data_IF_681100386697
#
_entry.id   IF_681100386697
#
_cell.length_a   1.000
_cell.length_b   1.000
_cell.length_c   1.000
_cell.angle_alpha   90.00
_cell.angle_beta   90.00
_cell.angle_gamma   90.00
#
_symmetry.space_group_name_H-M   'P 1'
#
loop_
_entity.id
_entity.type
_entity.pdbx_description
1 polymer ?
#
# COMPACT_ATOMS: atom_id res chain seq x y z
N UNK A 1 -26.72 12.44 4.74
CA UNK A 1 -27.29 13.51 2.84
C UNK A 1 -27.52 11.95 2.47
N UNK A 2 -28.85 12.25 1.57
CA UNK A 2 -28.93 10.80 0.44
C UNK A 2 -28.60 11.60 -0.84
N UNK A 3 -27.31 11.03 -0.94
CA UNK A 3 -26.39 11.76 -2.44
C UNK A 3 -27.39 11.99 -3.42
N UNK A 4 -27.24 13.04 -3.83
CA UNK A 4 -28.33 13.26 -6.26
C UNK A 4 -28.18 11.46 -6.45
N UNK A 5 -28.45 11.04 -6.85
CA UNK A 5 -28.76 9.65 -7.52
C UNK A 5 -29.47 10.39 -8.79
N UNK A 6 -27.87 10.40 -9.81
CA UNK A 6 -28.64 10.67 -11.37
C UNK A 6 -29.50 9.62 -11.59
N UNK A 7 -29.43 8.59 -11.16
CA UNK A 7 -31.01 7.92 -11.69
C UNK A 7 -31.16 6.97 -11.05
N UNK A 8 -32.40 6.78 -11.18
CA UNK A 8 -32.97 5.29 -10.76
C UNK A 8 -33.02 4.02 -11.10
N UNK A 9 -31.92 3.42 -10.92
CA UNK A 9 -32.01 1.68 -10.95
C UNK A 9 -32.94 0.55 -10.31
N UNK A 10 -33.47 -0.14 -11.20
CA UNK A 10 -34.07 -1.15 -11.63
C UNK A 10 -33.45 -2.83 -11.70
N UNK A 11 -34.01 -3.49 -10.85
CA UNK A 11 -33.47 -5.24 -10.48
C UNK A 11 -33.60 -6.10 -11.85
N UNK A 12 -32.46 -6.09 -12.47
CA UNK A 12 -32.20 -6.78 -13.59
C UNK A 12 -32.40 -7.95 -13.30
N UNK A 13 -31.62 -8.45 -12.05
CA UNK A 13 -31.56 -10.14 -12.01
C UNK A 13 -30.96 -10.36 -10.50
N UNK A 14 -31.24 -11.71 -10.38
CA UNK A 14 -30.72 -11.80 -8.94
C UNK A 14 -30.55 -13.67 -8.78
N UNK A 15 -29.40 -13.59 -7.85
CA UNK A 15 -28.82 -15.63 -7.73
C UNK A 15 -28.23 -15.22 -6.32
N UNK A 16 -28.70 -16.67 -6.45
CA UNK A 16 -28.24 -17.22 -5.22
C UNK A 16 -27.56 -18.34 -4.65
N UNK A 17 -26.25 -18.41 -4.35
CA UNK A 17 -25.65 -19.31 -4.19
C UNK A 17 -25.15 -19.87 -2.64
N UNK A 18 -24.85 -21.01 -2.55
CA UNK A 18 -24.43 -21.32 -0.99
C UNK A 18 -23.42 -20.89 -0.17
N UNK A 19 -23.33 -20.58 0.83
CA UNK A 19 -21.86 -19.85 1.84
C UNK A 19 -20.98 -20.79 1.23
N UNK A 20 -19.95 -20.92 0.79
CA UNK A 20 -18.87 -21.46 0.40
C UNK A 20 -17.97 -21.66 2.37
N UNK A 21 -18.13 -21.35 3.55
CA UNK A 21 -17.79 -21.22 4.59
C UNK A 21 -16.22 -20.19 4.79
N UNK A 22 -15.77 -20.15 3.59
CA UNK A 22 -13.83 -19.62 3.28
C UNK A 22 -13.84 -18.84 4.69
N UNK A 23 -14.61 -17.92 4.90
CA UNK A 23 -14.65 -16.78 6.27
C UNK A 23 -14.48 -17.21 7.33
N UNK A 24 -13.02 -16.92 8.21
CA UNK A 24 -13.48 -17.16 9.80
C UNK A 24 -14.25 -16.05 10.37
N UNK A 25 -14.91 -16.45 11.33
CA UNK A 25 -15.57 -15.21 12.07
C UNK A 25 -14.80 -14.62 12.73
N UNK A 26 -15.62 -13.39 12.79
CA UNK A 26 -14.84 -12.10 13.86
C UNK A 26 -14.15 -11.03 12.92
N UNK A 27 -13.29 -11.33 11.53
CA UNK A 27 -12.44 -10.85 10.50
C UNK A 27 -13.28 -9.29 10.73
N UNK A 28 -12.05 -8.30 11.11
CA UNK A 28 -12.44 -6.69 10.79
C UNK A 28 -13.07 -6.66 9.20
N UNK A 29 -13.76 -5.63 9.36
CA UNK A 29 -14.00 -5.42 7.48
C UNK A 29 -12.74 -4.94 6.91
N UNK A 30 -11.85 -4.03 7.29
CA UNK A 30 -10.71 -3.28 6.66
C UNK A 30 -9.83 -4.61 6.13
N UNK A 31 -9.34 -5.37 7.14
CA UNK A 31 -9.10 -6.64 6.35
C UNK A 31 -9.28 -7.36 5.91
N UNK A 32 -10.89 -8.04 6.02
CA UNK A 32 -11.26 -8.75 4.62
C UNK A 32 -11.42 -8.08 3.51
N UNK A 33 -11.49 -6.32 3.14
CA UNK A 33 -11.89 -5.21 2.13
C UNK A 33 -10.61 -5.28 1.58
N UNK A 34 -9.24 -5.29 2.43
CA UNK A 34 -8.12 -4.83 2.39
C UNK A 34 -7.49 -6.32 0.97
N UNK A 35 -7.53 -7.67 1.81
CA UNK A 35 -7.55 -8.98 1.11
C UNK A 35 -8.25 -9.30 -0.76
N UNK A 36 -9.48 -8.80 -0.22
CA UNK A 36 -9.91 -8.62 -1.51
C UNK A 36 -9.30 -7.71 -2.38
N UNK A 37 -9.34 -6.70 -2.38
CA UNK A 37 -8.84 -5.87 -3.27
C UNK A 37 -7.51 -5.42 -3.42
N UNK A 38 -6.61 -6.21 -2.91
CA UNK A 38 -4.93 -6.92 -3.21
C UNK A 38 -5.05 -7.58 -4.07
N UNK A 39 -6.32 -8.70 -3.87
CA UNK A 39 -6.32 -9.95 -4.87
C UNK A 39 -7.05 -9.53 -6.55
N UNK A 40 -7.71 -9.03 -6.18
CA UNK A 40 -8.65 -8.50 -6.98
C UNK A 40 -7.30 -7.24 -7.93
N UNK A 41 -6.54 -6.96 -7.14
CA UNK A 41 -5.75 -5.95 -7.81
C UNK A 41 -4.10 -6.89 -8.60
N UNK A 42 -4.27 -8.14 -8.24
CA UNK A 42 -3.48 -9.40 -8.54
C UNK A 42 -3.98 -9.97 -9.86
N UNK A 43 -5.29 -10.32 -9.69
CA UNK A 43 -5.90 -10.60 -11.00
C UNK A 43 -6.13 -10.02 -12.22
N UNK A 44 -6.32 -8.72 -12.02
CA UNK A 44 -6.19 -7.77 -13.22
C UNK A 44 -4.78 -7.01 -13.37
N UNK A 45 -4.07 -7.72 -12.46
CA UNK A 45 -2.43 -6.91 -12.92
C UNK A 45 -2.52 -5.17 -13.05
N UNK A 46 -2.93 -4.55 -12.04
CA UNK A 46 -3.63 -3.52 -11.85
C UNK A 46 -3.89 -2.82 -10.52
N UNK A 47 -2.90 -1.39 -10.44
CA UNK A 47 -3.11 -0.82 -9.02
C UNK A 47 -4.62 0.31 -9.51
N UNK A 48 -5.65 0.03 -8.44
CA UNK A 48 -6.71 0.91 -8.76
C UNK A 48 -6.47 2.53 -8.25
N UNK A 49 -7.50 3.13 -8.92
CA UNK A 49 -7.68 4.62 -9.13
C UNK A 49 -8.25 4.55 -7.36
N UNK A 50 -7.47 5.49 -6.21
CA UNK A 50 -8.65 5.23 -5.30
C UNK A 50 -9.54 6.90 -5.02
N UNK A 51 -10.58 7.00 -4.92
CA UNK A 51 -11.03 8.40 -4.39
C UNK A 51 -12.08 8.35 -3.37
N UNK A 52 -11.28 8.95 -2.84
CA UNK A 52 -12.15 9.40 -1.47
C UNK A 52 -11.97 11.19 -1.38
N UNK A 53 -13.23 11.59 -0.53
CA UNK A 53 -13.31 12.85 -0.10
C UNK A 53 -13.24 12.85 1.27
N UNK A 54 -12.44 14.28 1.84
CA UNK A 54 -12.46 14.33 3.37
C UNK A 54 -13.88 14.74 3.88
N UNK A 55 -14.22 14.09 5.08
CA UNK A 55 -15.09 13.89 5.84
C UNK A 55 -16.35 13.21 4.67
N UNK A 56 -15.91 12.48 3.94
CA UNK A 56 -16.95 11.33 3.93
C UNK A 56 -16.63 10.05 4.08
N UNK A 57 -17.44 8.95 4.61
CA UNK A 57 -17.51 7.64 4.72
C UNK A 57 -17.34 6.70 3.62
N UNK A 58 -17.05 7.25 2.22
CA UNK A 58 -17.54 6.98 1.62
C UNK A 58 -16.17 6.31 0.56
N UNK A 59 -15.33 5.80 0.01
CA UNK A 59 -14.70 5.28 -1.04
C UNK A 59 -14.80 4.98 -1.80
N UNK A 60 -14.11 5.00 -3.20
CA UNK A 60 -14.73 4.26 -4.62
C UNK A 60 -13.00 3.71 -5.35
N UNK A 61 -12.99 2.72 -5.62
CA UNK A 61 -11.79 2.23 -6.30
C UNK A 61 -12.35 2.14 -7.80
N UNK A 62 -11.32 2.49 -8.64
CA UNK A 62 -11.51 2.10 -10.17
C UNK A 62 -10.45 1.37 -10.74
N UNK A 63 -10.66 0.16 -11.38
CA UNK A 63 -9.83 -0.81 -12.56
C UNK A 63 -10.51 -0.67 -13.66
N UNK A 64 -9.79 0.25 -14.34
CA UNK A 64 -10.53 1.50 -15.66
C UNK A 64 -10.67 0.16 -16.79
N UNK A 65 -9.42 -0.78 -16.86
CA UNK A 65 -9.78 -1.77 -18.06
C UNK A 65 -10.17 -3.06 -17.70
N UNK A 66 -10.57 -3.62 -16.25
CA UNK A 66 -11.01 -4.34 -15.97
C UNK A 66 -12.18 -5.12 -16.67
N UNK A 67 -12.39 -6.02 -17.35
CA UNK A 67 -13.92 -7.00 -17.51
C UNK A 67 -13.95 -8.31 -17.09
N UNK A 68 -15.72 -8.26 -16.31
CA UNK A 68 -15.93 -9.69 -15.73
C UNK A 68 -17.36 -10.15 -16.11
N UNK A 69 -17.29 -11.67 -16.00
CA UNK A 69 -18.48 -11.78 -16.05
C UNK A 69 -19.44 -12.15 -14.09
N UNK A 70 -20.30 -11.79 -14.48
CA UNK A 70 -20.90 -11.45 -12.97
C UNK A 70 -20.70 -12.87 -12.30
N UNK A 71 -21.60 -13.92 -12.62
CA UNK A 71 -21.64 -15.26 -12.18
C UNK A 71 -19.98 -15.39 -11.81
N UNK A 72 -18.91 -15.58 -12.45
CA UNK A 72 -17.61 -15.85 -12.00
C UNK A 72 -16.93 -14.72 -11.05
N UNK A 73 -17.33 -13.79 -10.95
CA UNK A 73 -17.48 -13.03 -9.77
C UNK A 73 -17.65 -13.20 -8.49
N UNK A 74 -19.22 -13.41 -8.88
CA UNK A 74 -19.78 -14.00 -7.68
C UNK A 74 -19.64 -15.55 -6.76
N UNK A 75 -18.78 -16.19 -7.63
CA UNK A 75 -18.34 -17.63 -7.43
C UNK A 75 -16.97 -17.41 -6.79
N UNK A 76 -16.05 -16.39 -6.99
CA UNK A 76 -14.55 -16.11 -6.71
C UNK A 76 -14.62 -15.11 -5.43
N UNK A 77 -15.73 -14.06 -5.35
CA UNK A 77 -15.17 -12.99 -4.55
C UNK A 77 -16.83 -12.79 -3.27
N UNK A 78 -18.09 -13.46 -3.61
CA UNK A 78 -19.54 -13.38 -3.31
C UNK A 78 -19.17 -13.52 -1.49
N UNK A 79 -18.82 -14.84 -1.32
CA UNK A 79 -18.50 -14.78 0.19
C UNK A 79 -17.43 -13.67 0.95
N UNK A 80 -16.62 -13.14 0.15
CA UNK A 80 -15.67 -11.87 0.62
C UNK A 80 -16.40 -10.80 1.01
N UNK A 81 -17.22 -10.36 -0.40
CA UNK A 81 -17.82 -9.12 -0.30
C UNK A 81 -19.42 -8.92 0.65
N UNK A 82 -19.78 -10.07 0.78
CA UNK A 82 -21.22 -10.35 2.18
C UNK A 82 -20.68 -10.18 3.06
N UNK A 83 -19.33 -11.13 3.64
CA UNK A 83 -18.36 -10.53 4.99
C UNK A 83 -18.47 -9.37 4.88
N UNK A 84 -17.70 -8.16 4.04
CA UNK A 84 -17.33 -6.73 4.37
C UNK A 84 -18.61 -6.07 4.58
N UNK A 85 -19.57 -6.50 3.81
CA UNK A 85 -20.91 -5.86 3.65
C UNK A 85 -21.67 -6.19 5.19
N UNK A 86 -21.68 -6.72 5.89
CA UNK A 86 -22.21 -6.74 7.18
C UNK A 86 -21.66 -5.60 8.24
N UNK A 87 -20.86 -4.84 7.75
CA UNK A 87 -20.32 -3.79 8.56
C UNK A 87 -20.04 -2.32 7.57
N UNK A 88 -19.31 -2.71 6.40
CA UNK A 88 -18.87 -1.71 5.42
C UNK A 88 -19.74 -2.36 4.49
N UNK A 89 -20.97 -1.33 3.82
CA UNK A 89 -21.44 -2.27 2.59
C UNK A 89 -20.40 -1.74 1.37
N UNK A 90 -20.74 -2.67 0.73
CA UNK A 90 -19.84 -2.84 -0.51
C UNK A 90 -20.85 -2.88 -1.80
N UNK A 91 -20.50 -1.97 -2.77
CA UNK A 91 -21.28 -2.00 -3.91
C UNK A 91 -20.46 -2.36 -4.89
N UNK A 92 -20.50 -3.41 -6.34
CA UNK A 92 -19.98 -2.92 -7.35
C UNK A 92 -20.73 -2.58 -8.39
N UNK A 93 -19.97 -1.86 -9.42
CA UNK A 93 -20.00 -0.91 -10.54
C UNK A 93 -19.46 -1.39 -11.74
N UNK A 94 -20.39 -0.89 -12.78
CA UNK A 94 -19.43 -1.48 -14.11
C UNK A 94 -20.62 -0.64 -15.30
N UNK A 95 -20.00 -0.82 -16.29
CA UNK A 95 -20.52 -0.91 -17.45
C UNK A 95 -21.05 -1.91 -17.89
N UNK A 96 -22.64 -1.79 -18.45
CA UNK A 96 -23.21 -2.94 -19.04
C UNK A 96 -23.64 -3.16 -20.55
N UNK A 97 -23.40 -3.79 -21.43
CA UNK A 97 -23.53 -3.78 -22.67
C UNK A 97 -24.97 -3.16 -23.22
N UNK A 98 -25.41 -2.42 -22.28
CA UNK A 98 -26.69 -1.76 -22.75
C UNK A 98 -25.79 -0.38 -22.52
N UNK A 99 -24.63 -0.18 -22.27
CA UNK A 99 -23.77 1.22 -22.14
C UNK A 99 -24.51 1.97 -21.02
N UNK A 100 -25.47 1.45 -19.93
CA UNK A 100 -26.10 1.88 -19.09
C UNK A 100 -25.33 0.99 -17.56
N UNK A 101 -25.09 2.33 -16.25
CA UNK A 101 -24.77 1.65 -15.56
C UNK A 101 -24.79 0.65 -14.81
N UNK A 102 -24.30 -0.76 -14.11
CA UNK A 102 -24.73 -1.98 -13.93
C UNK A 102 -24.14 -1.62 -12.30
N UNK A 103 -25.28 -2.08 -11.53
CA UNK A 103 -25.03 -2.29 -10.42
C UNK A 103 -24.65 -3.79 -9.71
N UNK A 104 -23.82 -4.16 -8.94
CA UNK A 104 -23.72 -5.82 -8.17
C UNK A 104 -23.92 -5.18 -6.80
N UNK A 105 -24.52 -5.81 -6.13
CA UNK A 105 -24.61 -6.07 -4.10
C UNK A 105 -24.62 -7.26 -3.82
N UNK A 106 -23.93 -7.99 -3.33
CA UNK A 106 -23.72 -8.96 -2.69
C UNK A 106 -24.13 -8.51 -1.28
N UNK A 107 -24.84 -9.72 -0.11
CA UNK A 107 -25.15 -10.18 0.94
C UNK A 107 -25.32 -11.42 1.69
N UNK A 108 -25.10 -11.61 2.60
CA UNK A 108 -26.06 -13.17 3.71
C UNK A 108 -27.34 -12.88 3.48
N UNK A 109 -27.45 -13.98 3.35
CA UNK A 109 -29.23 -14.08 3.24
C UNK A 109 -29.19 -15.25 4.17
N UNK A 110 -29.34 -15.34 5.77
CA UNK A 110 -28.61 -16.67 6.35
C UNK A 110 -27.48 -17.55 5.91
N UNK A 111 -27.72 -18.99 5.30
CA UNK A 111 -26.82 -19.67 4.94
C UNK A 111 -26.43 -19.15 3.39
N UNK A 112 -27.27 -18.75 3.09
CA UNK A 112 -26.70 -18.80 1.25
C UNK A 112 -26.17 -16.72 0.88
N UNK A 113 -25.65 -16.65 -0.01
CA UNK A 113 -24.82 -15.60 -0.71
C UNK A 113 -26.23 -14.88 -1.38
N UNK A 114 -26.88 -14.00 -0.90
CA UNK A 114 -27.60 -13.13 -2.69
C UNK A 114 -26.75 -12.35 -3.11
N UNK A 115 -26.85 -11.88 -4.22
CA UNK A 115 -26.54 -11.22 -5.56
C UNK A 115 -27.22 -10.92 -5.86
N UNK A 116 -27.80 -9.52 -6.09
CA UNK A 116 -28.68 -8.50 -7.05
C UNK A 116 -28.27 -7.90 -7.66
N UNK A 117 -28.09 -8.03 -9.23
CA UNK A 117 -28.10 -7.30 -10.70
C UNK A 117 -28.93 -6.06 -10.70
N UNK A 118 -28.51 -4.95 -10.57
CA UNK A 118 -29.19 -3.53 -10.95
C UNK A 118 -28.77 -2.92 -12.30
N UNK A 119 -29.74 -2.18 -12.98
CA UNK A 119 -29.52 -1.18 -13.80
C UNK A 119 -30.36 -0.48 -13.95
N UNK A 120 -30.18 1.03 -15.17
CA UNK A 120 -31.37 1.97 -15.21
C UNK A 120 -32.68 1.44 -15.99
N UNK A 121 -32.09 0.56 -17.13
CA UNK A 121 -33.46 -0.06 -18.11
C UNK A 121 -34.03 -1.54 -17.09
N UNK A 122 -33.78 -2.03 -16.40
CA UNK A 122 -33.93 -3.38 -15.75
C UNK A 122 -33.66 -4.28 -16.51
N UNK A 123 -33.38 -4.01 -17.92
CA UNK A 123 -32.59 -5.39 -18.68
C UNK A 123 -31.53 -6.62 -18.11
N UNK A 124 -31.46 -7.18 -18.35
CA UNK A 124 -30.88 -8.48 -17.46
C UNK A 124 -29.04 -8.14 -18.41
N UNK A 125 -28.10 -8.31 -17.25
CA UNK A 125 -27.03 -8.26 -18.05
C UNK A 125 -25.56 -9.03 -16.95
N UNK A 126 -25.00 -10.00 -18.24
CA UNK A 126 -24.07 -10.95 -17.05
C UNK A 126 -22.68 -10.23 -17.08
N UNK A 127 -22.27 -9.09 -17.93
CA UNK A 127 -20.73 -8.62 -18.22
C UNK A 127 -20.36 -6.98 -18.11
N UNK A 128 -19.87 -7.04 -16.91
CA UNK A 128 -19.67 -5.11 -16.86
C UNK A 128 -17.86 -5.32 -17.28
N UNK A 129 -17.71 -4.29 -18.27
CA UNK A 129 -16.86 -3.25 -18.00
C UNK A 129 -16.00 -2.26 -17.62
N UNK A 130 -14.99 -1.75 -16.92
CA UNK A 130 -14.86 -0.76 -15.90
C UNK A 130 -15.09 -1.15 -14.77
N UNK A 131 -14.49 -1.95 -13.71
CA UNK A 131 -14.30 -2.45 -12.64
C UNK A 131 -14.62 -1.31 -11.23
N UNK A 132 -15.79 -1.00 -10.60
CA UNK A 132 -15.58 0.11 -9.67
C UNK A 132 -16.43 -0.59 -8.80
N UNK A 133 -15.74 -0.34 -7.41
CA UNK A 133 -15.92 -1.02 -6.17
C UNK A 133 -15.92 0.47 -4.92
N UNK A 134 -17.48 0.28 -4.58
CA UNK A 134 -17.73 1.66 -3.59
C UNK A 134 -17.82 1.09 -2.60
N UNK A 135 -17.11 1.66 -1.34
CA UNK A 135 -17.10 0.83 0.34
C UNK A 135 -17.63 2.14 1.14
N UNK A 136 -18.58 1.85 1.71
CA UNK A 136 -19.01 2.79 2.87
C UNK A 136 -18.81 2.38 4.01
N UNK A 137 -17.77 3.20 4.36
CA UNK A 137 -16.84 2.68 6.12
C UNK A 137 -18.11 3.00 7.05
N UNK A 138 -17.38 2.69 8.57
CA UNK A 138 -18.56 3.27 9.36
C UNK A 138 -18.35 4.52 10.14
N UNK A 139 -17.34 5.38 9.46
CA UNK A 139 -16.61 6.81 9.67
C UNK A 139 -16.33 7.47 8.75
N UNK A 140 -16.11 8.64 8.65
CA UNK A 140 -14.72 9.32 7.98
C UNK A 140 -13.72 9.21 8.39
N UNK A 141 -13.44 9.29 9.23
CA UNK A 141 -11.86 8.59 10.17
C UNK A 141 -11.30 7.13 9.54
N UNK A 142 -12.57 6.22 9.69
CA UNK A 142 -11.91 5.06 9.04
C UNK A 142 -12.18 5.07 7.31
N UNK A 143 -12.21 5.48 6.73
CA UNK A 143 -12.64 6.00 5.14
C UNK A 143 -11.69 6.84 4.70
N UNK A 144 -10.69 7.51 6.21
CA UNK A 144 -9.55 8.25 5.29
C UNK A 144 -8.43 7.28 5.73
N UNK A 145 -8.38 6.74 6.92
CA UNK A 145 -7.03 5.88 7.18
C UNK A 145 -7.00 4.76 5.67
N UNK A 146 -8.30 4.22 5.40
CA UNK A 146 -8.20 2.95 4.25
C UNK A 146 -8.05 3.67 3.12
N UNK A 147 -8.11 4.90 2.78
CA UNK A 147 -7.86 5.30 1.66
C UNK A 147 -6.12 5.51 1.86
N UNK A 148 -5.76 5.71 2.44
CA UNK A 148 -4.29 5.88 2.71
C UNK A 148 -3.56 4.76 2.39
N UNK A 149 -4.23 3.40 2.98
CA UNK A 149 -3.69 1.81 3.06
C UNK A 149 -3.98 1.54 1.21
N UNK A 150 -5.15 1.87 1.21
CA UNK A 150 -5.34 1.34 -0.18
C UNK A 150 -4.33 2.56 -1.65
N UNK A 151 -4.10 3.95 -1.29
CA UNK A 151 -3.16 4.50 -2.25
C UNK A 151 -1.78 3.85 -2.59
N UNK A 152 -0.89 3.21 -1.12
CA UNK A 152 0.16 2.54 -1.41
C UNK A 152 -0.01 1.35 -1.25
N UNK A 153 -0.32 0.38 -1.72
CA UNK A 153 -1.18 -0.52 -2.06
C UNK A 153 -0.49 -1.18 -3.51
N UNK A 154 0.38 -2.17 -3.92
CA UNK A 154 0.23 -2.15 -5.13
C UNK A 154 0.48 -3.77 -5.37
N UNK A 155 -0.09 -3.90 -6.53
CA UNK A 155 -0.39 -5.66 -6.74
C UNK A 155 0.71 -6.74 -6.71
N UNK A 156 2.44 -6.05 -6.95
CA UNK A 156 3.34 -6.54 -7.32
C UNK A 156 4.13 -6.54 -6.08
N UNK A 157 3.67 -5.71 -4.47
CA UNK A 157 4.38 -5.82 -3.49
C UNK A 157 3.32 -6.50 -2.62
N UNK A 158 4.31 -7.18 -1.54
CA UNK A 158 3.40 -8.08 -0.56
C UNK A 158 3.57 -7.45 0.88
N UNK A 159 4.17 -5.79 0.83
CA UNK A 159 3.71 -4.88 2.17
C UNK A 159 3.27 -3.62 1.64
N UNK A 160 2.42 -3.11 2.31
CA UNK A 160 2.02 -1.59 2.55
C UNK A 160 3.05 -1.25 3.75
N UNK A 161 3.09 0.08 3.61
CA UNK A 161 3.82 0.71 4.53
C UNK A 161 2.86 2.67 4.87
N UNK A 162 2.69 2.30 6.20
CA UNK A 162 2.28 3.73 6.64
C UNK A 162 2.17 4.57 7.57
N UNK A 163 2.40 5.78 7.71
CA UNK A 163 2.93 6.04 9.16
C UNK A 163 2.38 5.80 10.59
N UNK A 164 2.97 5.79 11.47
CA UNK A 164 3.05 5.60 13.13
C UNK A 164 1.53 6.17 13.36
N UNK A 165 0.95 7.00 12.54
CA UNK A 165 -0.15 7.70 13.25
C UNK A 165 -1.34 7.12 12.93
N UNK A 166 -1.87 6.19 12.13
CA UNK A 166 -2.13 4.96 11.77
C UNK A 166 -2.42 3.54 12.66
N UNK A 167 -1.59 3.80 13.50
CA UNK A 167 -1.16 2.25 14.97
C UNK A 167 -2.51 2.16 14.94
N UNK A 168 -3.44 3.05 15.53
CA UNK A 168 -4.46 2.26 16.12
C UNK A 168 -5.97 2.02 15.38
N UNK A 169 -6.04 2.50 14.03
CA UNK A 169 -6.87 2.16 13.24
C UNK A 169 -6.16 0.51 12.40
N UNK A 170 -4.94 0.52 12.49
CA UNK A 170 -4.28 -0.80 11.59
C UNK A 170 -4.22 -2.04 12.81
N UNK A 171 -4.16 -1.80 14.14
CA UNK A 171 -4.40 -2.92 15.30
C UNK A 171 -5.64 -3.13 15.37
N UNK A 172 -6.61 -1.99 15.40
CA UNK A 172 -8.43 -2.39 15.76
C UNK A 172 -8.68 -3.08 14.46
N UNK A 173 -7.81 -2.89 13.06
CA UNK A 173 -9.09 -3.53 11.64
C UNK A 173 -7.81 -5.26 12.17
N UNK A 174 -6.47 -5.31 12.80
CA UNK A 174 -6.08 -6.36 12.48
C UNK A 174 -5.14 -6.30 11.19
N UNK A 175 -4.82 -5.22 10.70
CA UNK A 175 -3.78 -5.41 9.42
C UNK A 175 -2.75 -5.19 9.27
N UNK A 176 -2.03 -4.87 10.54
CA UNK A 176 -0.58 -5.43 10.30
C UNK A 176 -0.27 -5.88 12.05
N UNK A 177 1.17 -6.18 12.45
CA UNK A 177 1.90 -5.86 13.20
C UNK A 177 3.30 -5.22 13.50
N UNK A 178 3.02 -4.49 14.90
CA UNK A 178 4.01 -3.68 15.36
C UNK A 178 5.15 -4.18 15.12
N UNK A 179 6.22 -3.45 14.74
CA UNK A 179 7.52 -3.74 14.71
C UNK A 179 8.53 -2.55 15.66
N UNK A 180 9.06 -3.38 17.03
CA UNK A 180 9.58 -2.18 17.64
C UNK A 180 10.68 -1.41 16.70
N UNK A 181 11.04 -0.21 17.16
CA UNK A 181 12.46 0.49 16.26
C UNK A 181 11.82 0.59 14.88
N UNK A 182 10.99 0.10 13.91
CA UNK A 182 10.59 0.26 13.09
C UNK A 182 9.56 1.83 12.60
N UNK A 183 10.17 2.98 11.79
CA UNK A 183 9.48 4.31 12.10
C UNK A 183 7.82 4.26 11.04
N UNK A 184 7.79 3.40 10.12
CA UNK A 184 6.37 2.93 10.06
C UNK A 184 5.55 1.53 10.37
N UNK A 185 4.28 1.49 10.12
CA UNK A 185 3.69 0.88 10.24
C UNK A 185 3.70 -0.40 9.11
N UNK A 186 4.08 -1.63 8.97
CA UNK A 186 4.06 -2.41 8.11
C UNK A 186 2.93 -3.62 7.86
N UNK A 187 2.09 -3.48 7.21
CA UNK A 187 0.38 -4.27 6.75
C UNK A 187 0.70 -5.05 5.80
N UNK A 188 1.25 -6.34 6.01
CA UNK A 188 1.36 -7.68 5.03
C UNK A 188 0.08 -7.95 4.46
N UNK A 189 0.28 -7.98 2.81
CA UNK A 189 -0.51 -8.11 1.94
C UNK A 189 -0.59 -9.70 1.48
N UNK A 190 0.81 -9.91 1.81
CA UNK A 190 0.75 -11.75 1.00
C UNK A 190 1.72 -12.70 2.20
N UNK A 191 2.23 -13.20 1.39
CA UNK A 191 3.59 -14.69 2.87
C UNK A 191 4.17 -13.22 3.31
N UNK A 192 4.79 -13.73 4.46
CA UNK A 192 5.30 -12.80 5.16
C UNK A 192 6.61 -12.25 4.04
N UNK A 193 7.16 -11.31 4.08
CA UNK A 193 8.47 -11.10 3.09
C UNK A 193 9.43 -10.74 3.92
N UNK A 194 9.72 -10.88 4.95
CA UNK A 194 10.77 -10.54 6.07
C UNK A 194 10.97 -8.48 5.53
N UNK A 195 12.36 -8.55 6.19
CA UNK A 195 12.71 -6.93 5.89
C UNK A 195 13.42 -6.72 4.70
N UNK A 196 13.51 -7.09 3.96
CA UNK A 196 14.04 -6.98 2.71
C UNK A 196 12.25 -6.89 1.53
N UNK A 197 11.83 -7.64 1.95
CA UNK A 197 10.43 -7.40 1.57
C UNK A 197 9.45 -5.63 1.97
N UNK A 198 9.55 -5.57 3.19
CA UNK A 198 9.16 -4.21 3.97
C UNK A 198 9.72 -2.85 3.24
N UNK A 199 11.07 -3.35 2.67
CA UNK A 199 12.05 -1.64 2.25
C UNK A 199 11.66 -1.79 0.96
N UNK A 200 10.71 -2.83 0.12
CA UNK A 200 10.41 -2.66 -1.00
C UNK A 200 9.36 -2.02 -1.01
N UNK A 201 8.33 -1.91 -0.73
CA UNK A 201 7.10 -1.37 -0.52
C UNK A 201 6.88 0.33 0.11
N UNK A 202 8.82 0.59 0.54
CA UNK A 202 8.76 1.99 0.71
C UNK A 202 8.43 2.84 -0.51
N UNK A 203 7.71 3.84 -0.31
CA UNK A 203 7.98 5.46 -1.52
C UNK A 203 9.58 5.97 -1.68
N UNK A 204 9.52 6.67 -2.43
CA UNK A 204 10.83 7.78 -2.22
C UNK A 204 10.72 9.21 -1.32
N UNK A 205 9.38 9.29 -1.19
CA UNK A 205 9.01 10.37 0.09
C UNK A 205 9.43 9.52 1.54
N UNK A 206 8.63 8.07 1.52
CA UNK A 206 9.13 7.61 3.02
C UNK A 206 10.83 7.39 3.29
N UNK A 207 11.28 6.63 1.80
CA UNK A 207 12.64 6.31 2.26
C UNK A 207 13.76 8.04 2.46
N UNK A 208 13.03 9.22 1.70
CA UNK A 208 13.54 10.88 2.41
C UNK A 208 13.34 10.96 3.85
N UNK A 209 12.13 11.03 4.56
CA UNK A 209 11.37 10.57 5.35
C UNK A 209 12.86 10.09 6.60
N UNK A 210 13.05 8.95 6.39
CA UNK A 210 13.66 7.76 7.10
C UNK A 210 15.46 8.87 7.39
N UNK A 211 15.79 9.23 6.25
CA UNK A 211 17.57 10.03 6.18
C UNK A 211 17.03 11.38 6.50
N UNK A 212 15.83 11.84 6.71
CA UNK A 212 15.47 13.46 7.42
C UNK A 212 15.88 12.94 9.14
N UNK A 213 15.03 12.12 9.15
CA UNK A 213 15.32 11.21 11.10
C UNK A 213 16.47 11.04 11.14
N UNK A 214 17.06 10.68 10.35
CA UNK A 214 18.66 10.16 10.64
C UNK A 214 19.39 11.43 10.65
N UNK A 215 19.31 12.16 9.88
CA UNK A 215 20.64 13.50 9.61
C UNK A 215 20.16 14.90 10.59
N UNK A 216 19.02 14.99 11.22
CA UNK A 216 18.35 15.93 11.57
C UNK A 216 18.47 15.53 13.37
N UNK A 217 17.77 14.47 13.41
CA UNK A 217 17.71 13.80 14.68
C UNK A 217 18.58 12.43 15.23
N UNK A 218 19.59 12.10 14.29
CA UNK A 218 20.40 11.06 14.61
C UNK A 218 19.86 9.70 14.90
N UNK A 219 18.62 9.50 14.35
CA UNK A 219 17.98 8.42 14.92
C UNK A 219 18.07 7.22 13.87
N UNK A 220 18.65 6.36 14.18
CA UNK A 220 19.01 5.40 13.31
C UNK A 220 17.86 4.32 13.59
N UNK A 221 16.27 4.12 12.54
CA UNK A 221 15.29 3.16 12.30
C UNK A 221 15.53 1.92 11.89
N UNK A 222 14.70 0.94 12.45
CA UNK A 222 14.96 -0.71 11.68
C UNK A 222 15.09 -0.15 10.31
N UNK A 223 14.33 0.06 9.99
CA UNK A 223 14.62 0.41 7.80
C UNK A 223 15.88 0.43 7.77
N UNK A 224 16.39 0.97 8.63
CA UNK A 224 18.50 1.28 8.14
C UNK A 224 19.10 -0.37 8.57
N UNK A 225 18.79 -0.81 9.80
CA UNK A 225 19.09 -2.42 10.26
C UNK A 225 18.89 -3.60 9.12
N UNK A 226 17.20 -3.03 8.75
CA UNK A 226 16.86 -4.26 7.38
C UNK A 226 17.65 -3.95 5.86
N UNK A 227 18.15 -2.74 5.75
CA UNK A 227 18.92 -2.20 4.49
C UNK A 227 20.15 -2.68 4.44
N UNK A 228 21.14 -2.29 5.72
CA UNK A 228 22.48 -2.73 6.09
C UNK A 228 22.41 -3.99 6.08
N UNK A 229 21.56 -5.08 6.29
CA UNK A 229 21.66 -6.13 6.40
C UNK A 229 21.01 -6.75 4.93
N UNK A 230 20.55 -6.90 4.56
CA UNK A 230 20.28 -7.07 2.75
C UNK A 230 21.45 -6.90 1.99
N UNK A 231 22.11 -5.53 2.71
CA UNK A 231 23.01 -5.46 1.69
C UNK A 231 24.60 -5.93 1.91
N UNK A 232 24.75 -6.91 3.31
CA UNK A 232 25.37 -7.84 3.34
C UNK A 232 25.31 -9.06 3.10
N UNK A 233 23.91 -9.81 2.74
CA UNK A 233 23.59 -11.02 1.80
C UNK A 233 23.72 -10.60 0.25
N UNK A 234 24.50 -9.23 -0.16
CA UNK A 234 24.18 -9.23 -1.88
C UNK A 234 22.94 -8.98 -2.50
N UNK A 235 21.91 -8.43 -1.71
CA UNK A 235 20.33 -8.28 -1.90
C UNK A 235 20.46 -6.57 -1.50
N UNK A 236 20.84 -5.76 -2.27
CA UNK A 236 20.28 -4.44 -2.01
C UNK A 236 18.67 -3.85 -3.26
N UNK A 237 17.69 -4.35 -2.42
CA UNK A 237 16.85 -3.49 -3.05
C UNK A 237 16.75 -2.00 -3.40
N UNK A 238 16.99 -1.94 -4.80
CA UNK A 238 17.02 -1.21 -5.14
C UNK A 238 17.50 0.07 -4.63
N UNK A 239 19.12 -0.08 -4.09
CA UNK A 239 19.85 0.82 -3.49
C UNK A 239 20.04 2.64 -3.93
N UNK A 240 19.43 2.56 -5.47
CA UNK A 240 19.45 3.48 -6.43
C UNK A 240 18.29 4.70 -6.07
N UNK A 241 17.31 4.26 -5.47
CA UNK A 241 16.35 4.96 -4.58
C UNK A 241 16.57 5.55 -3.26
N UNK A 242 17.45 5.13 -2.46
CA UNK A 242 18.06 5.57 -1.30
C UNK A 242 19.13 6.62 -1.56
N UNK A 243 19.97 6.06 -2.45
CA UNK A 243 21.31 6.79 -2.93
C UNK A 243 19.90 8.48 -3.31
N UNK A 244 19.29 8.30 -4.63
CA UNK A 244 18.07 9.01 -5.01
C UNK A 244 17.68 10.00 -3.87
N UNK A 245 16.90 9.56 -2.84
CA UNK A 245 16.34 10.00 -1.73
C UNK A 245 17.26 10.79 -0.45
N UNK A 246 18.72 10.34 -0.70
CA UNK A 246 19.77 10.77 0.53
C UNK A 246 19.70 11.95 -0.27
N UNK A 247 19.87 12.25 -1.80
CA UNK A 247 20.51 13.42 -2.63
C UNK A 247 19.67 14.67 -2.52
N UNK A 248 18.11 14.52 -2.22
CA UNK A 248 17.39 15.48 -2.01
C UNK A 248 17.33 15.65 -0.56
N UNK A 249 17.36 14.88 0.41
CA UNK A 249 17.18 15.67 1.84
C UNK A 249 18.48 16.14 2.00
N UNK A 250 19.73 15.52 1.54
CA UNK A 250 20.97 16.57 1.51
C UNK A 250 20.77 17.64 0.76
N UNK A 251 20.33 17.82 -0.24
CA UNK A 251 19.86 19.70 -0.37
C UNK A 251 19.08 20.29 0.35
N UNK A 252 18.25 19.82 0.55
CA UNK A 252 16.95 20.27 1.59
C UNK A 252 17.48 20.79 2.97
N UNK A 253 17.82 19.92 3.65
CA UNK A 253 18.93 20.14 4.70
C UNK A 253 20.16 20.97 4.50
N UNK A 254 20.53 21.53 3.16
CA UNK A 254 21.75 22.02 3.21
C UNK A 254 23.06 21.41 3.51
N UNK A 255 23.28 20.27 3.59
CA UNK A 255 24.06 19.22 3.75
C UNK A 255 25.31 18.91 2.62
N UNK A 256 26.61 19.35 3.05
CA UNK A 256 27.38 19.75 1.95
C UNK A 256 28.58 18.15 2.17
N UNK A 257 28.72 17.27 1.11
CA UNK A 257 29.63 16.21 1.20
C UNK A 257 30.37 16.39 0.34
N UNK A 258 32.02 17.13 0.78
CA UNK A 258 33.32 17.30 0.34
C UNK A 258 34.05 15.97 0.01
N UNK A 259 33.80 15.53 -0.70
CA UNK A 259 35.23 13.94 -0.78
C UNK A 259 36.53 14.88 -1.19
N UNK A 260 37.73 15.07 -0.45
CA UNK A 260 38.97 15.30 -1.02
C UNK A 260 40.07 14.74 -1.40
N UNK A 261 40.79 15.19 -1.98
CA UNK A 261 41.99 13.90 -2.98
C UNK A 261 42.86 12.99 -2.45
N UNK A 262 42.79 13.54 -1.06
CA UNK A 262 43.71 13.15 0.45
C UNK A 262 42.78 12.01 1.10
N UNK A 263 42.05 11.48 0.15
CA UNK A 263 41.27 10.53 1.10
C UNK A 263 40.13 10.61 2.42
N UNK A 264 40.17 11.78 2.57
CA UNK A 264 39.31 12.43 3.31
C UNK A 264 38.35 13.45 3.27
N UNK A 265 37.08 12.78 3.68
CA UNK A 265 36.29 13.52 3.46
C UNK A 265 34.98 14.21 4.85
N UNK A 266 34.48 15.14 4.24
CA UNK A 266 34.38 16.08 5.40
C UNK A 266 32.63 16.14 5.07
N UNK A 267 31.45 16.42 5.93
CA UNK A 267 30.43 16.16 5.99
C UNK A 267 30.01 17.27 6.99
N UNK A 268 29.57 18.75 6.27
CA UNK A 268 29.22 19.64 6.66
C UNK A 268 27.35 20.54 7.05
N UNK A 269 26.69 19.92 8.32
CA UNK A 269 25.38 20.39 8.12
C UNK A 269 25.46 21.50 8.09
N UNK A 270 23.73 22.15 8.27
CA UNK A 270 23.47 23.61 8.16
C UNK A 270 23.99 24.49 9.12
N UNK A 271 24.13 25.45 8.80
CA UNK A 271 25.37 26.50 9.75
C UNK A 271 26.59 26.10 10.04
N UNK A 272 27.11 25.14 9.22
CA UNK A 272 29.01 24.82 9.86
C UNK A 272 28.79 23.80 10.35
N UNK A 273 28.05 23.06 10.97
CA UNK A 273 28.35 22.06 11.83
C UNK A 273 29.00 21.18 11.31
N UNK A 274 29.91 20.55 11.68
CA UNK A 274 30.70 19.07 10.85
C UNK A 274 29.42 17.78 11.72
N UNK A 275 29.25 17.09 10.83
CA UNK A 275 29.02 16.05 11.26
C UNK A 275 30.14 14.89 10.41
N UNK A 276 30.05 13.78 11.86
CA UNK A 276 31.24 12.58 11.71
C UNK A 276 30.34 11.47 11.89
N UNK A 277 30.90 10.54 11.13
CA UNK A 277 30.29 9.45 11.22
C UNK A 277 31.05 8.04 11.03
N UNK A 278 31.09 6.86 11.26
CA UNK A 278 31.77 5.92 11.99
C UNK A 278 31.18 4.48 10.77
N UNK A 279 32.03 4.18 9.96
CA UNK A 279 31.63 3.01 8.85
C UNK A 279 31.90 1.61 10.67
N UNK A 280 32.75 1.59 11.22
CA UNK A 280 32.91 -0.10 12.25
C UNK A 280 31.88 0.00 13.47
N UNK A 281 31.87 1.71 14.17
CA UNK A 281 31.07 1.49 15.36
C UNK A 281 29.76 2.19 15.02
N UNK A 282 29.69 2.60 14.18
CA UNK A 282 28.39 3.81 13.96
C UNK A 282 26.91 2.78 13.47
N UNK A 283 26.20 3.29 13.64
CA UNK A 283 24.31 2.68 13.77
C UNK A 283 24.56 2.10 11.95
N UNK A 284 23.44 1.43 11.63
CA UNK A 284 22.83 1.04 10.20
C UNK A 284 23.40 2.01 9.45
N UNK A 285 22.16 3.23 9.85
CA UNK A 285 22.42 4.53 8.89
C UNK A 285 23.58 5.14 8.54
N UNK A 286 24.34 5.36 9.63
CA UNK A 286 25.93 5.94 9.48
C UNK A 286 26.51 4.92 8.05
N UNK A 287 26.12 3.44 8.78
CA UNK A 287 27.41 2.43 8.09
C UNK A 287 26.37 2.42 6.12
N UNK A 288 25.02 2.79 6.18
CA UNK A 288 24.66 2.81 4.95
C UNK A 288 25.01 4.33 4.27
N UNK A 289 24.93 5.23 4.91
CA UNK A 289 25.40 6.30 4.39
C UNK A 289 26.56 6.68 3.69
N UNK A 290 27.55 6.30 4.75
CA UNK A 290 29.34 6.07 4.04
C UNK A 290 28.84 5.09 3.02
N UNK A 291 28.26 3.77 3.24
CA UNK A 291 27.85 3.16 1.79
C UNK A 291 28.14 3.73 0.52
N UNK A 292 26.81 4.39 0.68
CA UNK A 292 26.11 5.08 -0.59
C UNK A 292 27.60 5.99 -1.31
N UNK A 293 28.55 6.80 -0.21
CA UNK A 293 29.23 7.78 -0.74
C UNK A 293 30.60 7.36 -1.38
N UNK A 294 30.76 5.71 -0.75
CA UNK A 294 31.69 5.37 -0.75
C UNK A 294 31.47 3.71 -1.65
N UNK A 295 30.76 3.73 -2.51
CA UNK A 295 30.09 2.41 -3.47
C UNK A 295 31.56 1.38 -3.48
N UNK A 296 32.37 1.71 -3.80
CA UNK A 296 33.36 0.84 -4.92
C UNK A 296 34.61 0.34 -3.11
N UNK A 297 34.81 -1.23 -2.87
CA UNK A 297 35.29 -1.52 -2.15
C UNK A 297 36.82 -1.44 -2.43
N UNK A 298 37.45 -0.97 -1.22
CA UNK A 298 39.20 -0.37 -1.67
C UNK A 298 39.84 -1.51 -2.29
N UNK A 299 39.47 -2.86 -2.13
CA UNK A 299 40.05 -3.66 -3.21
C UNK A 299 39.94 -3.86 -4.39
N UNK A 300 38.93 -3.57 -5.25
CA UNK A 300 38.70 -3.01 -6.44
C UNK A 300 39.26 -1.52 -6.89
N UNK A 301 40.08 -0.79 -6.51
CA UNK A 301 40.53 0.32 -6.94
C UNK A 301 41.79 -0.03 -7.29
N UNK A 302 42.49 -1.21 -7.35
CA UNK A 302 43.76 -1.39 -7.53
C UNK A 302 43.75 -2.00 -8.82
N UNK A 303 42.70 -2.44 -9.62
CA UNK A 303 43.12 -3.02 -10.82
C UNK A 303 43.22 -2.18 -12.25
N UNK A 304 42.98 -0.16 -12.00
CA UNK A 304 42.33 1.15 -13.10
C UNK A 304 43.78 1.86 -12.78
N UNK A 305 44.98 1.07 -12.48
CA UNK A 305 46.45 1.21 -13.07
C UNK A 305 47.22 0.45 -14.00
N UNK A 306 46.96 0.51 -15.26
CA UNK A 306 47.94 -0.22 -16.59
C UNK A 306 47.91 1.15 -17.41
#
# INVERSE_FOLDING_TARGET
MDGMKLYQKRLAGSERAARQRRLPPGIPPAKLALAFLYDLSRAFSMKPSVYHTAGNRMLTLIFRDATFLCGDFIADYGEVIAGISQQWPVTVYGTASGKETGELRIRFRGEEILAERSCVSGKDFDVLSGLCVKIETQDARDSACFAQILRQMCFWQDDVAVPRTMEEFCRAQQLGTAVDGAYFCYLPLGENSGGAGRLSCLSMEQKAELWEVFLEDGVSTMEFDWLFSAGLCGEYPTLIEWELALQTVLEELGITVINRQDERFEVTGRKGRQMRFDFTHGSPAEKMFLKILFPVKPEDQHTSKK
#
